data_IF_763844436546
#
_entry.id   IF_763844436546
#
_cell.length_a   1.000
_cell.length_b   1.000
_cell.length_c   1.000
_cell.angle_alpha   90.00
_cell.angle_beta   90.00
_cell.angle_gamma   90.00
#
_symmetry.space_group_name_H-M   'P 1'
#
loop_
_entity.id
_entity.type
_entity.pdbx_description
1 polymer ?
#
# COMPACT_ATOMS: atom_id res chain seq x y z
N UNK A 1 21.59 8.01 -20.78
CA UNK A 1 21.87 7.30 -19.81
C UNK A 1 20.75 6.74 -20.91
N UNK A 2 20.91 5.58 -21.18
CA UNK A 2 19.68 4.66 -22.16
C UNK A 2 19.20 3.82 -21.26
N UNK A 3 17.42 3.58 -21.01
CA UNK A 3 16.57 3.26 -19.84
C UNK A 3 16.35 1.63 -20.23
N UNK A 4 16.25 0.85 -19.39
CA UNK A 4 15.81 -0.75 -19.58
C UNK A 4 13.88 -0.23 -19.59
N UNK A 5 13.00 -0.79 -20.46
CA UNK A 5 11.37 -0.69 -20.15
C UNK A 5 11.27 -2.16 -19.97
N UNK A 6 10.81 -2.42 -18.74
CA UNK A 6 10.11 -3.15 -17.99
C UNK A 6 8.80 -3.24 -18.21
N UNK A 7 7.97 -4.77 -18.92
CA UNK A 7 6.47 -4.43 -18.71
C UNK A 7 5.58 -5.35 -17.53
N UNK A 8 4.51 -4.97 -17.10
CA UNK A 8 4.06 -5.00 -15.78
C UNK A 8 4.17 -6.92 -15.48
N UNK A 9 3.69 -7.45 -17.02
CA UNK A 9 3.91 -8.87 -17.33
C UNK A 9 5.00 -9.65 -16.65
N UNK A 10 6.46 -8.80 -16.37
CA UNK A 10 7.24 -9.41 -16.55
C UNK A 10 7.87 -9.20 -15.04
N UNK A 11 7.40 -8.13 -14.45
CA UNK A 11 7.53 -7.75 -12.45
C UNK A 11 6.31 -8.86 -11.94
N UNK A 12 5.19 -9.93 -13.02
CA UNK A 12 4.16 -10.67 -12.07
C UNK A 12 4.98 -11.83 -12.74
N UNK A 13 5.33 -12.15 -13.44
CA UNK A 13 5.96 -13.55 -13.82
C UNK A 13 7.35 -13.48 -12.64
N UNK A 14 8.11 -12.81 -12.47
CA UNK A 14 8.89 -12.95 -11.56
C UNK A 14 8.74 -12.99 -10.23
N UNK A 15 7.64 -12.26 -9.75
CA UNK A 15 7.14 -12.37 -8.40
C UNK A 15 6.82 -14.29 -8.51
N UNK A 16 5.84 -14.44 -9.55
CA UNK A 16 5.16 -15.85 -9.43
C UNK A 16 6.45 -17.13 -9.44
N UNK A 17 7.87 -16.87 -9.90
CA UNK A 17 9.17 -17.34 -10.46
C UNK A 17 9.70 -17.52 -8.87
N UNK A 18 9.45 -16.46 -8.45
CA UNK A 18 10.36 -16.06 -6.62
C UNK A 18 9.20 -16.97 -5.80
N UNK A 19 8.82 -17.83 -6.08
CA UNK A 19 7.26 -18.25 -4.86
C UNK A 19 8.20 -18.39 -3.28
N UNK A 20 9.43 -18.88 -3.52
CA UNK A 20 10.42 -18.90 -1.88
C UNK A 20 10.31 -17.59 -1.40
N UNK A 21 10.27 -16.49 -1.76
CA UNK A 21 10.41 -15.08 -1.01
C UNK A 21 8.93 -15.21 -0.81
N UNK A 22 8.09 -15.05 -1.77
CA UNK A 22 5.99 -15.72 -0.89
C UNK A 22 6.01 -16.39 0.32
N UNK A 23 6.60 -17.52 0.46
CA UNK A 23 6.95 -18.40 1.86
C UNK A 23 7.30 -18.35 2.85
N UNK A 24 8.40 -17.54 2.31
CA UNK A 24 9.73 -17.35 3.60
C UNK A 24 8.88 -15.90 4.28
N UNK A 25 8.34 -15.03 3.82
CA UNK A 25 7.87 -13.59 4.35
C UNK A 25 6.08 -14.19 4.62
N UNK A 26 5.68 -14.92 4.35
CA UNK A 26 4.27 -15.78 4.77
C UNK A 26 4.55 -16.40 6.46
N UNK A 27 5.79 -17.11 6.48
CA UNK A 27 5.81 -17.51 7.75
C UNK A 27 6.78 -16.76 8.64
N UNK A 28 7.69 -15.98 7.98
CA UNK A 28 8.01 -14.85 9.08
C UNK A 28 7.05 -13.87 9.48
N UNK A 29 6.18 -13.51 9.24
CA UNK A 29 4.65 -12.74 9.56
C UNK A 29 4.10 -13.13 10.16
N UNK A 30 3.53 -14.33 9.59
CA UNK A 30 2.74 -15.17 10.26
C UNK A 30 3.14 -15.86 12.04
N UNK A 31 4.48 -15.85 11.99
CA UNK A 31 5.43 -16.01 13.34
C UNK A 31 5.41 -15.03 14.07
N UNK A 32 5.65 -13.69 13.12
CA UNK A 32 6.18 -12.27 14.21
C UNK A 32 4.79 -11.64 14.57
N UNK A 33 3.83 -11.42 14.21
CA UNK A 33 2.85 -11.19 14.47
C UNK A 33 1.65 -11.69 15.88
N UNK A 34 1.89 -12.77 15.85
CA UNK A 34 0.97 -13.32 16.77
C UNK A 34 2.44 -13.45 18.35
N UNK A 35 3.46 -13.44 18.08
CA UNK A 35 4.96 -13.43 19.18
C UNK A 35 4.56 -11.44 19.53
N UNK A 36 4.17 -11.10 18.86
CA UNK A 36 4.14 -9.55 19.01
C UNK A 36 3.06 -8.92 19.86
N UNK A 37 1.96 -9.81 19.65
CA UNK A 37 0.74 -9.62 20.61
C UNK A 37 0.73 -10.50 21.56
N UNK A 38 1.36 -11.41 21.73
CA UNK A 38 1.77 -12.70 23.02
C UNK A 38 2.48 -11.49 24.06
N UNK A 39 3.86 -10.92 23.16
CA UNK A 39 4.51 -10.10 24.38
C UNK A 39 3.80 -8.40 24.79
N UNK A 40 2.74 -8.04 23.91
CA UNK A 40 1.92 -6.84 24.46
C UNK A 40 1.08 -7.76 25.63
N UNK A 41 -0.05 -8.58 25.35
CA UNK A 41 -0.62 -8.85 26.41
C UNK A 41 0.02 -9.52 27.57
N UNK A 42 1.12 -10.22 27.30
CA UNK A 42 1.78 -10.45 28.62
C UNK A 42 2.50 -9.19 29.56
N UNK A 43 2.90 -8.35 28.90
CA UNK A 43 3.24 -7.12 29.51
C UNK A 43 1.89 -6.65 30.12
N UNK A 44 0.64 -6.42 29.11
CA UNK A 44 -0.16 -6.24 30.23
C UNK A 44 -1.04 -6.58 31.41
N UNK A 45 -0.88 -8.11 31.41
CA UNK A 45 -1.21 -8.76 32.28
C UNK A 45 0.04 -9.00 33.27
N UNK A 46 1.19 -8.76 33.37
CA UNK A 46 1.80 -8.51 34.46
C UNK A 46 1.82 -7.17 35.01
N UNK A 47 1.60 -6.54 34.50
CA UNK A 47 1.49 -4.69 34.64
C UNK A 47 0.18 -4.97 35.89
N UNK A 48 -0.68 -5.55 35.38
CA UNK A 48 -2.22 -5.81 35.82
C UNK A 48 -2.19 -6.68 37.26
N UNK A 49 -1.07 -7.59 36.94
CA UNK A 49 -0.62 -8.44 38.85
C UNK A 49 -0.34 -7.10 39.50
N UNK A 50 1.02 -6.39 39.57
CA UNK A 50 1.73 -5.81 40.05
C UNK A 50 0.89 -4.59 40.32
N UNK A 51 -0.56 -4.02 39.92
CA UNK A 51 -1.59 -3.08 40.28
C UNK A 51 -2.09 -3.87 41.35
N UNK A 52 -3.02 -5.16 41.28
CA UNK A 52 -3.22 -5.84 42.21
C UNK A 52 -2.53 -6.24 43.41
N UNK A 53 -1.64 -6.69 43.46
CA UNK A 53 -0.52 -6.46 44.74
C UNK A 53 -0.47 -5.77 45.19
N UNK A 54 -0.25 -4.43 44.69
CA UNK A 54 -0.51 -3.04 45.23
C UNK A 54 -1.68 -2.37 45.75
N UNK A 55 -3.11 -3.26 45.79
CA UNK A 55 -3.99 -3.07 46.05
C UNK A 55 -4.44 -3.60 46.92
N UNK A 56 -3.74 -4.88 47.17
CA UNK A 56 -3.55 -6.16 48.26
C UNK A 56 -2.78 -5.58 49.58
N UNK A 57 -1.70 -4.88 49.32
CA UNK A 57 -0.80 -4.65 50.65
C UNK A 57 -1.57 -3.72 51.39
N UNK A 58 -2.53 -2.47 50.59
CA UNK A 58 -3.27 -1.23 50.88
C UNK A 58 -4.35 -2.06 51.80
N UNK A 59 -4.83 -2.97 51.91
CA UNK A 59 -6.08 -3.06 52.33
C UNK A 59 -5.81 -4.25 53.77
N UNK A 60 -4.80 -4.66 54.15
CA UNK A 60 -4.23 -5.33 55.13
C UNK A 60 -4.25 -4.55 56.00
N UNK A 61 -4.33 -2.84 55.90
CA UNK A 61 -4.09 -1.91 56.87
C UNK A 61 -5.30 -1.22 57.63
N UNK A 62 -6.90 -1.61 57.03
CA UNK A 62 -7.84 -1.00 57.61
C UNK A 62 -8.90 -1.98 57.70
N UNK A 63 -9.39 -2.05 58.98
CA UNK A 63 -10.29 -2.71 59.75
C UNK A 63 -11.14 -1.65 60.45
N UNK A 64 -12.79 -2.28 60.00
CA UNK A 64 -13.40 -1.57 60.93
C UNK A 64 -14.08 0.28 60.36
N UNK A 65 -15.68 0.48 60.15
CA UNK A 65 -16.64 -0.04 59.11
C UNK A 65 -17.43 1.00 59.36
N UNK A 66 -17.21 2.38 58.50
CA UNK A 66 -18.13 3.52 58.04
C UNK A 66 -18.33 3.44 56.15
N UNK A 67 -18.60 2.66 55.48
CA UNK A 67 -19.00 2.75 53.80
C UNK A 67 -19.49 3.61 53.38
N UNK A 68 -18.43 4.67 53.24
CA UNK A 68 -18.48 5.81 51.99
C UNK A 68 -17.76 5.60 51.22
N UNK A 69 -17.53 4.44 49.85
CA UNK A 69 -16.47 4.51 48.94
C UNK A 69 -16.08 5.68 48.36
N UNK A 70 -15.20 5.76 48.86
CA UNK A 70 -14.25 7.24 48.32
C UNK A 70 -13.18 6.67 46.81
N UNK A 71 -14.01 6.94 45.82
CA UNK A 71 -13.32 6.13 44.13
C UNK A 71 -12.04 7.01 44.48
N UNK A 72 -10.63 7.09 43.87
CA UNK A 72 -9.79 7.64 43.06
C UNK A 72 -9.93 8.58 42.08
N UNK A 73 -9.69 10.20 42.30
CA UNK A 73 -9.88 11.27 41.65
C UNK A 73 -9.83 10.95 40.09
N UNK A 74 -9.36 9.95 39.66
CA UNK A 74 -9.51 9.13 37.95
C UNK A 74 -10.61 8.98 37.81
N UNK A 75 -11.27 8.07 38.92
CA UNK A 75 -12.43 7.34 38.52
C UNK A 75 -13.50 8.60 38.66
N UNK A 76 -13.90 9.57 38.69
CA UNK A 76 -15.06 11.06 38.54
C UNK A 76 -14.29 11.36 37.29
N UNK A 77 -13.13 11.61 37.07
CA UNK A 77 -12.38 12.30 36.07
C UNK A 77 -13.10 11.46 34.98
N UNK A 78 -12.50 9.81 34.83
CA UNK A 78 -13.78 9.05 33.47
C UNK A 78 -14.97 9.27 33.97
N UNK A 79 -15.72 9.37 34.63
CA UNK A 79 -17.25 8.89 34.80
C UNK A 79 -17.49 10.26 34.53
N UNK A 80 -16.88 11.32 34.73
CA UNK A 80 -17.95 13.03 33.99
C UNK A 80 -17.43 12.67 32.57
N UNK A 81 -15.95 12.25 31.56
CA UNK A 81 -15.80 11.91 30.41
C UNK A 81 -17.17 11.11 30.00
N UNK A 82 -17.14 9.87 30.82
CA UNK A 82 -18.51 8.96 30.12
C UNK A 82 -19.70 9.61 29.83
N UNK A 83 -19.94 10.54 31.13
CA UNK A 83 -21.51 11.26 30.69
C UNK A 83 -21.74 11.87 29.56
N UNK A 84 -20.04 13.09 29.95
CA UNK A 84 -20.36 13.61 28.59
C UNK A 84 -20.67 12.92 27.54
N UNK A 85 -20.22 11.90 26.87
CA UNK A 85 -19.98 11.10 26.03
C UNK A 85 -21.60 10.25 25.54
N UNK A 86 -22.11 10.02 26.80
CA UNK A 86 -23.24 9.01 26.63
C UNK A 86 -24.22 10.44 26.51
N UNK A 87 -24.25 11.76 27.20
CA UNK A 87 -25.03 13.05 26.64
C UNK A 87 -24.96 13.26 25.41
N UNK A 88 -24.30 12.86 24.84
CA UNK A 88 -23.48 13.57 22.96
C UNK A 88 -24.37 12.46 22.58
N UNK A 89 -23.70 11.28 22.55
CA UNK A 89 -24.62 9.99 21.60
C UNK A 89 -26.21 10.08 21.65
N UNK A 90 -26.75 10.03 23.26
CA UNK A 90 -27.97 10.79 23.01
C UNK A 90 -28.70 11.64 22.44
N UNK A 91 -27.98 12.44 22.66
CA UNK A 91 -28.52 13.92 22.07
C UNK A 91 -28.23 14.28 20.75
N UNK A 92 -27.06 14.33 20.10
CA UNK A 92 -26.47 14.66 19.04
C UNK A 92 -27.42 14.40 17.60
N UNK A 93 -27.49 15.63 16.98
CA UNK A 93 -28.56 15.35 15.67
C UNK A 93 -27.81 14.45 14.77
N UNK A 94 -26.29 14.51 14.90
CA UNK A 94 -24.99 13.98 13.82
C UNK A 94 -25.19 11.84 14.26
N UNK A 95 -25.61 11.45 15.80
CA UNK A 95 -25.43 11.04 15.78
C UNK A 95 -26.71 10.13 16.13
N UNK A 96 -27.81 11.08 15.47
CA UNK A 96 -29.40 10.13 15.19
C UNK A 96 -29.54 10.35 13.32
N UNK A 97 -28.98 10.69 12.52
CA UNK A 97 -28.70 10.72 11.25
C UNK A 97 -28.63 9.39 11.09
N UNK A 98 -29.91 8.64 10.08
CA UNK A 98 -29.99 7.08 9.68
C UNK A 98 -28.60 7.45 8.41
N UNK A 99 -27.57 6.71 8.34
CA UNK A 99 -26.33 6.75 7.59
C UNK A 99 -26.54 5.73 6.16
N UNK A 100 -28.20 5.21 6.07
CA UNK A 100 -28.92 4.61 4.84
C UNK A 100 -29.85 5.33 4.17
N UNK A 101 -30.01 6.44 4.98
CA UNK A 101 -31.48 7.03 4.67
C UNK A 101 -31.16 8.72 5.23
N UNK A 102 -30.48 9.03 4.18
CA UNK A 102 -29.96 11.17 4.92
C UNK A 102 -29.67 11.35 3.50
N UNK A 103 -29.41 12.98 3.84
CA UNK A 103 -29.04 13.49 2.46
C UNK A 103 -27.81 14.40 2.87
N UNK A 104 -26.56 14.55 1.79
CA UNK A 104 -25.84 15.64 1.64
C UNK A 104 -26.01 17.20 0.94
N UNK A 105 -26.19 18.44 1.31
CA UNK A 105 -25.84 19.38 0.83
C UNK A 105 -24.40 19.22 0.44
N UNK A 106 -24.06 19.81 -1.13
CA UNK A 106 -22.65 20.32 -1.54
C UNK A 106 -22.86 21.08 -1.68
N UNK A 107 -21.86 22.45 -1.03
CA UNK A 107 -21.72 23.69 -1.85
C UNK A 107 -20.23 24.14 -3.06
N UNK A 108 -20.02 24.37 -3.37
CA UNK A 108 -18.76 24.24 -3.80
C UNK A 108 -18.18 25.53 -4.34
N UNK A 109 -17.43 26.09 -4.24
CA UNK A 109 -16.84 27.85 -3.76
C UNK A 109 -15.46 27.70 -4.51
N UNK A 110 -15.66 28.40 -5.53
CA UNK A 110 -14.13 29.40 -5.97
C UNK A 110 -13.57 29.90 -5.53
N UNK A 111 -12.13 30.33 -4.93
CA UNK A 111 -11.81 30.83 -3.94
C UNK A 111 -10.47 31.51 -4.51
N UNK A 112 -9.86 32.44 -5.68
CA UNK A 112 -9.03 33.29 -6.39
C UNK A 112 -7.84 33.58 -5.30
N UNK A 113 -8.00 34.36 -4.03
CA UNK A 113 -6.98 34.83 -3.30
C UNK A 113 -6.88 33.16 -1.99
N UNK A 114 -6.53 32.02 -2.46
CA UNK A 114 -6.06 31.02 -2.35
C UNK A 114 -4.96 31.09 -0.93
N UNK A 115 -3.94 32.09 -1.24
CA UNK A 115 -2.89 32.17 0.00
C UNK A 115 -3.47 32.75 1.52
N UNK A 116 -4.34 33.18 1.14
CA UNK A 116 -4.53 34.08 2.59
C UNK A 116 -6.32 33.68 2.68
N UNK A 117 -7.40 33.48 1.55
CA UNK A 117 -8.60 33.57 2.10
C UNK A 117 -9.46 31.59 2.98
N UNK A 118 -8.45 30.67 1.46
CA UNK A 118 -8.72 29.35 1.53
C UNK A 118 -8.43 29.44 3.03
N UNK A 119 -6.96 29.36 3.73
CA UNK A 119 -6.75 28.95 5.16
C UNK A 119 -7.87 29.16 5.99
N UNK A 120 -7.84 30.71 6.07
CA UNK A 120 -8.49 31.25 7.05
C UNK A 120 -10.36 30.47 7.46
N UNK A 121 -10.95 30.31 5.94
CA UNK A 121 -12.42 30.13 5.30
C UNK A 121 -12.33 28.63 6.07
N UNK A 122 -11.12 27.49 6.01
CA UNK A 122 -11.11 26.05 6.01
C UNK A 122 -10.94 25.96 8.04
N UNK A 123 -10.21 26.90 8.50
CA UNK A 123 -10.16 26.87 9.68
C UNK A 123 -11.15 27.71 10.35
N UNK A 124 -12.33 28.35 9.62
CA UNK A 124 -13.41 28.95 10.06
C UNK A 124 -14.84 27.84 10.34
N UNK A 125 -14.81 27.11 9.09
CA UNK A 125 -15.50 25.96 8.30
C UNK A 125 -15.34 24.75 9.60
N UNK A 126 -14.07 24.00 9.90
CA UNK A 126 -13.32 23.22 10.55
C UNK A 126 -13.54 23.83 12.24
N UNK A 127 -13.27 24.80 12.97
CA UNK A 127 -13.57 25.11 14.30
C UNK A 127 -14.03 25.19 14.73
N UNK A 128 -14.94 25.34 15.89
CA UNK A 128 -15.94 25.76 16.80
C UNK A 128 -16.12 27.34 16.32
N UNK A 129 -15.79 27.82 16.19
CA UNK A 129 -16.56 29.68 15.54
C UNK A 129 -17.24 29.47 14.39
N UNK A 130 -17.73 28.84 13.36
CA UNK A 130 -19.01 28.48 12.47
C UNK A 130 -20.28 28.13 13.27
N UNK A 131 -19.81 27.26 13.68
CA UNK A 131 -20.60 26.27 14.57
C UNK A 131 -21.42 27.50 15.60
N UNK A 132 -20.25 28.28 16.41
CA UNK A 132 -21.47 29.30 17.39
C UNK A 132 -21.98 30.36 16.64
N UNK A 133 -21.38 30.37 15.25
CA UNK A 133 -22.36 31.21 14.87
C UNK A 133 -23.41 30.81 13.78
N UNK A 134 -23.39 29.69 13.72
CA UNK A 134 -25.05 28.97 13.06
C UNK A 134 -25.86 28.69 14.34
N UNK A 135 -24.99 28.59 15.20
CA UNK A 135 -25.84 28.17 16.35
C UNK A 135 -26.89 29.15 17.60
N UNK A 136 -26.08 30.30 17.08
CA UNK A 136 -26.84 31.39 17.22
C UNK A 136 -28.50 31.68 16.74
N UNK A 137 -28.13 30.90 15.27
CA UNK A 137 -29.15 31.37 14.11
C UNK A 137 -30.54 29.99 13.82
N UNK A 138 -29.83 28.64 14.12
CA UNK A 138 -30.49 27.84 14.66
C UNK A 138 -31.28 27.26 15.72
N UNK A 139 -32.25 27.62 15.93
CA UNK A 139 -32.49 27.02 17.50
C UNK A 139 -32.50 25.61 18.11
N UNK A 140 -32.56 24.72 16.90
CA UNK A 140 -32.83 23.49 16.93
C UNK A 140 -31.38 22.73 16.70
N UNK A 141 -30.50 23.17 16.38
CA UNK A 141 -29.27 22.84 16.76
C UNK A 141 -27.76 23.05 17.36
N UNK A 142 -27.47 22.51 18.14
CA UNK A 142 -26.36 23.14 18.95
C UNK A 142 -24.97 23.48 18.47
N UNK A 143 -23.98 23.92 19.45
CA UNK A 143 -22.87 24.26 18.37
C UNK A 143 -22.17 23.09 18.12
N UNK A 144 -21.93 21.82 18.33
CA UNK A 144 -21.44 20.30 18.61
C UNK A 144 -22.13 19.77 17.67
N UNK A 145 -23.45 20.66 17.22
CA UNK A 145 -24.22 19.20 16.11
C UNK A 145 -23.81 20.08 14.64
N UNK A 146 -23.86 20.99 14.94
CA UNK A 146 -23.37 22.01 13.17
C UNK A 146 -21.64 21.79 13.07
N UNK A 147 -21.06 21.25 14.16
CA UNK A 147 -19.21 21.43 13.91
C UNK A 147 -18.94 19.48 13.13
N UNK A 148 -20.48 18.72 13.93
CA UNK A 148 -20.33 17.16 13.31
C UNK A 148 -21.02 17.20 11.97
N UNK A 149 -22.35 18.27 11.34
CA UNK A 149 -23.04 18.16 10.22
C UNK A 149 -22.18 18.96 9.30
N UNK A 150 -21.21 19.64 9.68
CA UNK A 150 -20.60 20.32 8.79
C UNK A 150 -19.45 20.06 8.05
N UNK A 151 -18.62 20.01 7.34
CA UNK A 151 -16.99 19.55 6.77
C UNK A 151 -16.80 20.41 5.39
N UNK A 152 -15.25 20.44 5.08
CA UNK A 152 -14.82 21.12 4.15
C UNK A 152 -13.86 20.08 3.44
N UNK A 153 -13.44 20.54 2.53
CA UNK A 153 -12.60 19.56 1.52
C UNK A 153 -12.43 20.56 0.37
N UNK A 154 -11.03 20.38 -0.30
CA UNK A 154 -10.28 20.64 -1.55
C UNK A 154 -10.68 19.66 -2.53
N UNK A 155 -11.48 20.19 -3.55
CA UNK A 155 -11.58 19.49 -4.72
C UNK A 155 -10.80 19.00 -5.85
N UNK A 156 -10.00 20.52 -5.81
CA UNK A 156 -8.93 20.61 -7.14
C UNK A 156 -8.39 22.03 -7.07
N UNK A 157 -7.97 22.45 -8.25
CA UNK A 157 -7.33 23.61 -8.44
C UNK A 157 -7.08 23.98 -9.80
N UNK A 158 -6.77 25.54 -10.14
CA UNK A 158 -6.75 26.09 -11.32
C UNK A 158 -5.60 26.88 -11.66
N UNK A 159 -5.14 27.34 -12.61
CA UNK A 159 -4.29 27.86 -12.33
C UNK A 159 -3.83 29.07 -11.68
N UNK A 160 -5.52 30.39 -10.93
CA UNK A 160 -5.34 31.19 -10.00
C UNK A 160 -6.42 31.27 -9.07
N UNK A 161 -6.89 29.97 -8.99
CA UNK A 161 -7.96 29.45 -7.90
C UNK A 161 -7.68 28.04 -6.98
N UNK A 162 -8.67 27.74 -6.42
CA UNK A 162 -8.99 26.51 -4.95
C UNK A 162 -10.10 26.38 -5.54
N UNK A 163 -10.86 25.23 -5.66
CA UNK A 163 -11.89 24.90 -5.02
C UNK A 163 -12.75 24.21 -4.00
N UNK A 164 -12.89 24.73 -2.96
CA UNK A 164 -13.60 24.04 -1.96
C UNK A 164 -14.61 23.54 -1.62
N UNK A 165 -14.96 22.49 -1.43
CA UNK A 165 -16.59 21.68 -1.34
C UNK A 165 -16.75 21.93 0.08
N UNK A 166 -17.52 22.43 0.15
CA UNK A 166 -18.22 22.58 2.13
C UNK A 166 -19.42 21.32 2.04
N UNK A 167 -19.74 20.12 2.69
CA UNK A 167 -20.65 19.20 3.06
C UNK A 167 -21.56 19.27 3.92
N UNK A 168 -22.26 19.27 3.83
CA UNK A 168 -23.64 19.42 5.20
C UNK A 168 -24.17 18.17 5.03
N UNK A 169 -24.30 17.47 6.27
CA UNK A 169 -25.09 16.24 6.48
C UNK A 169 -26.37 16.75 7.17
N UNK A 170 -27.51 16.09 6.64
CA UNK A 170 -29.32 16.10 7.18
C UNK A 170 -29.85 14.71 6.66
N UNK A 171 -30.65 14.94 7.81
CA UNK A 171 -31.80 13.79 7.89
C UNK A 171 -32.62 13.40 6.08
N UNK A 172 -32.65 15.03 6.00
CA UNK A 172 -33.78 15.25 4.64
C UNK A 172 -33.71 16.28 3.96
N UNK A 173 -33.83 16.82 3.06
CA UNK A 173 -33.62 17.97 2.08
C UNK A 173 -34.04 19.03 2.56
N UNK A 174 -35.09 19.29 3.37
CA UNK A 174 -35.67 20.70 4.16
C UNK A 174 -34.77 20.92 5.30
N UNK A 175 -34.33 19.98 6.04
CA UNK A 175 -32.95 20.14 7.10
C UNK A 175 -31.87 20.44 6.28
N UNK A 176 -31.85 20.39 5.19
CA UNK A 176 -30.31 20.16 4.36
C UNK A 176 -29.88 21.86 3.76
N UNK A 177 -31.39 22.15 3.44
CA UNK A 177 -31.82 23.57 2.68
C UNK A 177 -31.52 24.41 3.85
N UNK A 178 -32.00 24.06 5.24
CA UNK A 178 -31.92 25.36 6.47
C UNK A 178 -30.51 25.36 6.78
N UNK A 179 -30.13 23.97 6.95
CA UNK A 179 -28.48 24.32 7.44
C UNK A 179 -27.74 24.70 6.23
N UNK A 180 -27.74 24.64 5.01
CA UNK A 180 -27.00 25.22 4.29
C UNK A 180 -27.43 26.67 3.93
N UNK A 181 -28.43 26.95 4.27
CA UNK A 181 -28.65 28.45 4.31
C UNK A 181 -27.93 29.65 5.20
N UNK A 182 -27.48 28.41 6.45
CA UNK A 182 -26.97 29.43 7.64
C UNK A 182 -25.83 29.73 7.73
N UNK A 183 -25.47 27.77 6.55
CA UNK A 183 -23.78 28.28 6.34
C UNK A 183 -22.97 29.01 5.57
N UNK A 184 -23.91 29.47 4.31
CA UNK A 184 -23.75 30.24 3.11
C UNK A 184 -23.70 31.82 3.69
N UNK A 185 -24.73 31.84 4.73
CA UNK A 185 -24.91 33.35 5.55
C UNK A 185 -23.20 33.57 6.09
N UNK A 186 -23.09 32.22 6.97
CA UNK A 186 -22.10 32.55 7.64
C UNK A 186 -20.77 32.76 7.23
N UNK A 187 -20.46 31.98 6.19
CA UNK A 187 -19.59 31.99 5.06
C UNK A 187 -19.20 33.75 4.64
N UNK A 188 -20.14 33.96 3.99
CA UNK A 188 -20.32 35.70 3.71
C UNK A 188 -19.85 36.39 4.78
N UNK A 189 -20.90 36.26 5.93
CA UNK A 189 -20.48 37.42 7.02
C UNK A 189 -18.78 36.75 7.66
N UNK A 190 -18.51 35.83 7.55
CA UNK A 190 -16.98 35.78 8.16
C UNK A 190 -15.94 36.67 7.15
N UNK A 191 -16.11 36.54 5.49
CA UNK A 191 -15.04 37.43 4.54
C UNK A 191 -15.65 38.50 4.53
N UNK A 192 -16.65 39.08 5.14
CA UNK A 192 -17.13 40.56 5.15
C UNK A 192 -16.14 41.18 6.83
N UNK A 193 -16.28 40.10 7.60
CA UNK A 193 -15.84 40.68 9.19
C UNK A 193 -14.39 40.58 8.86
N UNK A 194 -13.51 39.83 8.03
CA UNK A 194 -11.95 39.69 8.38
C UNK A 194 -11.17 40.66 6.87
N UNK A 195 -12.55 41.23 5.72
CA UNK A 195 -11.70 41.79 4.17
C UNK A 195 -11.56 40.66 3.57
N UNK A 196 -11.90 39.70 3.88
CA UNK A 196 -11.49 38.07 2.98
C UNK A 196 -12.06 38.67 1.11
N UNK A 197 -10.91 37.94 0.48
CA UNK A 197 -12.02 38.20 -0.82
C UNK A 197 -12.96 37.07 -0.59
N UNK A 198 -14.10 37.01 -1.45
CA UNK A 198 -15.35 36.36 -1.11
C UNK A 198 -15.33 35.29 -2.18
N UNK A 199 -15.46 33.97 -1.27
CA UNK A 199 -15.85 32.47 -2.08
C UNK A 199 -16.82 32.70 -2.78
N UNK A 200 -16.88 32.49 -4.42
CA UNK A 200 -17.64 32.59 -5.40
C UNK A 200 -18.23 31.29 -5.51
N UNK A 201 -19.64 30.83 -5.37
CA UNK A 201 -20.28 30.36 -5.13
C UNK A 201 -20.66 29.25 -6.67
N UNK A 202 -20.31 28.49 -7.00
CA UNK A 202 -20.24 27.27 -8.48
C UNK A 202 -21.27 26.82 -8.32
N UNK A 203 -22.11 26.47 -7.06
CA UNK A 203 -22.99 25.65 -7.40
C UNK A 203 -23.17 24.68 -5.99
N UNK A 204 -24.44 24.20 -5.89
CA UNK A 204 -25.19 23.47 -4.93
C UNK A 204 -25.89 22.38 -5.32
N UNK A 205 -25.55 21.15 -4.54
CA UNK A 205 -25.98 20.13 -4.63
C UNK A 205 -26.81 19.46 -3.81
N UNK A 206 -28.04 19.05 -3.81
CA UNK A 206 -28.59 18.22 -2.73
C UNK A 206 -28.71 16.61 -3.33
N UNK A 207 -27.80 15.60 -2.59
CA UNK A 207 -27.75 13.85 -3.00
C UNK A 207 -28.17 13.12 -1.71
N UNK A 208 -29.08 12.44 -2.00
CA UNK A 208 -29.51 11.52 -1.26
C UNK A 208 -28.52 9.58 -1.49
N UNK A 209 -28.10 8.79 -0.63
CA UNK A 209 -27.39 7.81 -0.68
C UNK A 209 -26.89 7.40 0.68
N UNK A 210 -26.30 6.06 0.95
CA UNK A 210 -25.81 6.02 1.73
C UNK A 210 -24.44 6.65 2.12
N UNK A 211 -23.96 6.58 3.37
CA UNK A 211 -22.91 7.46 3.61
C UNK A 211 -22.03 6.83 4.81
N UNK A 212 -20.94 5.72 4.27
CA UNK A 212 -20.28 5.03 5.03
C UNK A 212 -19.37 5.74 6.21
N UNK A 213 -18.74 6.77 5.39
CA UNK A 213 -18.12 7.29 6.34
C UNK A 213 -18.86 8.52 7.85
N UNK A 214 -19.89 8.64 7.68
CA UNK A 214 -20.82 9.15 8.57
C UNK A 214 -21.36 7.97 9.60
N UNK A 215 -21.47 6.72 9.09
CA UNK A 215 -21.63 4.94 9.93
C UNK A 215 -20.46 4.88 10.59
N UNK A 216 -19.17 4.80 10.07
CA UNK A 216 -18.07 4.39 10.75
C UNK A 216 -17.68 5.28 12.19
N UNK A 217 -18.32 6.90 11.69
CA UNK A 217 -17.85 7.62 12.87
C UNK A 217 -18.76 7.78 14.08
N UNK A 218 -20.22 7.15 13.81
CA UNK A 218 -20.73 7.04 14.49
C UNK A 218 -20.52 5.56 15.20
N UNK A 219 -19.99 4.38 14.90
CA UNK A 219 -19.63 3.31 15.06
C UNK A 219 -18.44 3.97 16.27
N UNK A 220 -17.46 4.38 15.97
CA UNK A 220 -16.32 5.13 16.32
C UNK A 220 -16.38 5.56 17.68
N UNK A 221 -17.59 6.72 17.88
CA UNK A 221 -18.23 7.47 18.71
C UNK A 221 -18.76 6.48 19.88
N UNK A 222 -19.29 5.60 19.84
CA UNK A 222 -19.81 4.33 20.52
C UNK A 222 -18.80 3.60 20.52
N UNK A 223 -17.55 3.00 20.51
CA UNK A 223 -16.94 2.13 20.90
C UNK A 223 -16.15 2.86 21.68
N UNK A 224 -15.51 4.29 21.58
CA UNK A 224 -14.90 5.29 22.55
C UNK A 224 -15.29 5.16 24.22
N UNK A 225 -16.97 5.15 23.96
CA UNK A 225 -17.55 5.17 25.42
C UNK A 225 -17.42 3.79 26.08
N UNK A 226 -17.24 2.67 25.27
CA UNK A 226 -17.42 1.28 25.97
C UNK A 226 -15.94 1.25 26.00
N UNK A 227 -14.89 2.01 25.62
CA UNK A 227 -13.23 1.70 26.52
C UNK A 227 -13.40 2.96 27.46
N UNK A 228 -14.28 4.03 27.69
CA UNK A 228 -14.25 4.35 28.72
C UNK A 228 -14.67 3.64 30.13
N UNK A 229 -16.00 3.21 29.97
CA UNK A 229 -16.39 2.78 30.86
C UNK A 229 -15.63 1.23 30.97
N UNK A 230 -14.89 0.68 30.56
CA UNK A 230 -14.01 -0.44 30.87
C UNK A 230 -12.97 0.37 31.55
N UNK A 231 -12.34 1.93 31.01
CA UNK A 231 -11.32 2.30 32.14
C UNK A 231 -11.78 2.79 33.67
N UNK A 232 -12.84 3.11 33.53
CA UNK A 232 -14.00 3.57 34.64
C UNK A 232 -14.14 2.26 35.91
N UNK A 233 -14.27 1.09 35.43
CA UNK A 233 -14.94 -0.36 35.87
C UNK A 233 -13.28 -0.45 36.35
N UNK A 234 -12.00 -0.28 36.07
CA UNK A 234 -10.52 -0.59 36.46
C UNK A 234 -10.20 0.45 38.32
N UNK A 235 -11.41 1.27 38.58
CA UNK A 235 -11.09 2.02 39.81
C UNK A 235 -11.83 1.55 40.62
N UNK A 236 -12.93 0.90 40.68
CA UNK A 236 -13.97 0.21 41.49
C UNK A 236 -13.48 -0.87 42.13
N UNK A 237 -13.23 -0.84 44.28
CA UNK A 237 -12.63 -1.78 44.74
C UNK A 237 -14.14 -2.97 44.68
N UNK A 238 -13.49 -4.13 44.00
CA UNK A 238 -14.07 -5.45 44.80
C UNK A 238 -14.93 -5.67 45.88
N UNK A 239 -15.80 -5.70 46.56
CA UNK A 239 -15.89 -6.68 47.42
C UNK A 239 -16.39 -8.02 47.23
N UNK A 240 -15.59 -8.60 48.19
CA UNK A 240 -16.01 -10.48 48.01
C UNK A 240 -17.24 -11.11 49.23
N UNK A 241 -18.12 -11.43 48.43
CA UNK A 241 -19.03 -12.17 49.31
C UNK A 241 -19.39 -13.70 47.98
N UNK A 242 -19.03 -15.01 48.74
CA UNK A 242 -19.64 -16.16 48.51
C UNK A 242 -20.83 -16.61 49.30
N UNK A 243 -21.28 -17.81 48.05
CA UNK A 243 -22.31 -18.72 48.40
C UNK A 243 -23.26 -18.82 47.88
N UNK A 244 -23.72 -19.76 47.09
CA UNK A 244 -24.39 -20.32 46.18
C UNK A 244 -25.94 -20.43 46.38
N UNK A 245 -26.22 -20.89 44.25
CA UNK A 245 -27.35 -21.82 44.42
C UNK A 245 -28.40 -21.15 43.25
N UNK A 246 -28.71 -21.59 41.92
CA UNK A 246 -29.72 -21.93 41.24
C UNK A 246 -30.47 -20.98 41.01
N UNK A 247 -30.51 -20.87 39.51
CA UNK A 247 -31.58 -20.33 38.28
C UNK A 247 -32.49 -19.51 37.99
N UNK A 248 -32.28 -18.47 36.71
CA UNK A 248 -32.90 -17.97 36.21
C UNK A 248 -33.09 -16.25 36.63
N UNK A 249 -31.90 -15.05 36.47
CA UNK A 249 -32.31 -13.97 35.72
C UNK A 249 -31.11 -13.82 34.72
N UNK A 250 -31.53 -12.75 33.35
CA UNK A 250 -30.23 -12.36 33.13
C UNK A 250 -29.53 -10.91 33.94
N UNK A 251 -28.67 -11.49 34.58
CA UNK A 251 -26.91 -10.77 35.06
C UNK A 251 -25.79 -11.41 34.40
N UNK A 252 -25.09 -10.90 33.98
CA UNK A 252 -23.80 -11.40 33.29
C UNK A 252 -22.91 -10.99 34.27
N UNK A 253 -22.53 -12.17 35.28
CA UNK A 253 -21.36 -12.30 36.07
C UNK A 253 -20.34 -12.65 35.55
N UNK A 254 -19.70 -11.69 35.74
CA UNK A 254 -17.96 -12.05 34.80
C UNK A 254 -17.22 -12.94 36.15
N UNK A 255 -17.09 -13.94 35.55
CA UNK A 255 -16.06 -15.00 35.81
C UNK A 255 -14.51 -14.18 35.79
N UNK A 256 -14.40 -14.62 37.21
CA UNK A 256 -12.97 -13.89 37.37
C UNK A 256 -11.67 -14.85 37.38
N UNK A 257 -11.74 -16.33 36.96
CA UNK A 257 -10.86 -16.75 36.27
C UNK A 257 -10.37 -16.11 34.74
N UNK A 258 -11.00 -15.58 34.34
CA UNK A 258 -10.47 -14.60 33.17
C UNK A 258 -9.77 -13.44 33.58
N UNK A 259 -9.41 -12.78 34.77
CA UNK A 259 -8.59 -11.81 35.05
C UNK A 259 -7.16 -12.39 35.48
N UNK A 260 -6.50 -13.43 35.56
CA UNK A 260 -5.65 -14.10 34.95
C UNK A 260 -5.93 -14.65 33.78
N UNK A 261 -6.19 -14.04 32.67
CA UNK A 261 -6.13 -14.67 31.50
C UNK A 261 -4.84 -14.74 31.16
N UNK A 262 -4.24 -16.09 31.13
CA UNK A 262 -2.54 -16.31 30.62
C UNK A 262 -2.73 -16.46 28.94
N UNK A 263 -1.70 -15.28 28.45
CA UNK A 263 -1.64 -15.09 27.26
C UNK A 263 -2.09 -16.22 26.26
N UNK A 264 -2.93 -16.05 26.04
CA UNK A 264 -3.34 -16.92 24.76
C UNK A 264 -3.00 -17.19 23.59
N UNK A 265 -2.51 -17.67 22.77
CA UNK A 265 -2.02 -17.49 21.60
C UNK A 265 -3.12 -17.57 20.68
N UNK A 266 -3.29 -16.60 19.93
CA UNK A 266 -4.79 -16.06 19.17
C UNK A 266 -4.01 -16.46 17.60
N UNK A 267 -4.80 -17.90 16.99
CA UNK A 267 -4.75 -18.29 15.98
C UNK A 267 -5.40 -17.32 14.64
N UNK A 268 -5.87 -16.23 15.21
CA UNK A 268 -6.32 -15.40 14.08
C UNK A 268 -5.65 -14.29 13.58
N UNK A 269 -4.41 -14.03 14.91
CA UNK A 269 -2.91 -13.63 14.23
C UNK A 269 -1.92 -14.12 13.50
N UNK A 270 -2.32 -15.35 13.37
CA UNK A 270 -1.44 -15.90 12.05
C UNK A 270 -1.79 -15.66 10.96
N UNK A 271 -3.04 -15.64 10.41
CA UNK A 271 -3.95 -15.66 9.38
C UNK A 271 -3.64 -13.50 8.97
N UNK A 272 -3.42 -12.51 9.74
CA UNK A 272 -3.50 -11.35 9.53
C UNK A 272 -1.95 -11.42 9.40
N UNK A 273 -0.88 -11.98 10.07
CA UNK A 273 0.55 -12.29 9.61
C UNK A 273 1.17 -12.54 8.68
N UNK A 274 -0.16 -13.72 8.12
CA UNK A 274 0.08 -14.37 6.72
C UNK A 274 0.11 -13.53 5.49
N UNK A 275 -0.98 -12.56 5.62
CA UNK A 275 -1.57 -11.51 4.48
C UNK A 275 -0.35 -10.71 4.28
N UNK A 276 -0.14 -9.96 5.86
CA UNK A 276 0.80 -9.13 5.76
C UNK A 276 1.94 -9.50 4.72
N UNK A 277 2.39 -10.75 5.02
CA UNK A 277 3.45 -11.58 4.67
C UNK A 277 3.75 -11.53 2.92
N UNK A 278 2.68 -11.92 2.57
CA UNK A 278 1.97 -11.77 0.82
C UNK A 278 2.25 -10.53 0.98
N UNK A 279 1.43 -9.05 1.29
CA UNK A 279 2.17 -8.51 0.90
C UNK A 279 3.97 -7.90 1.03
N UNK A 280 4.38 -7.61 2.19
CA UNK A 280 5.80 -7.78 2.34
C UNK A 280 6.28 -8.31 0.93
N UNK A 281 6.08 -9.61 0.38
CA UNK A 281 6.75 -10.71 -0.49
C UNK A 281 6.45 -9.70 -2.07
N UNK A 282 5.89 -9.24 -2.00
CA UNK A 282 5.46 -8.52 -3.02
C UNK A 282 6.15 -7.23 -3.47
N UNK A 283 6.32 -6.30 -2.11
CA UNK A 283 6.92 -4.99 -2.49
C UNK A 283 8.59 -5.95 -2.54
N UNK A 284 9.37 -6.27 -1.69
CA UNK A 284 10.59 -7.09 -1.24
C UNK A 284 10.87 -7.03 -3.64
N UNK A 285 10.25 -8.21 -3.99
CA UNK A 285 9.92 -8.89 -5.07
C UNK A 285 10.22 -7.25 -6.01
N UNK A 286 9.05 -6.43 -6.09
CA UNK A 286 9.55 -5.69 -6.99
C UNK A 286 10.43 -4.15 -6.79
N UNK A 287 11.35 -4.06 -5.30
CA UNK A 287 12.75 -3.35 -4.67
C UNK A 287 13.65 -4.18 -5.99
N UNK A 288 13.67 -5.71 -5.60
CA UNK A 288 15.14 -6.20 -5.99
C UNK A 288 14.73 -6.14 -7.77
N UNK A 289 13.18 -6.50 -8.16
CA UNK A 289 12.97 -5.90 -9.79
C UNK A 289 13.86 -4.71 -10.17
N UNK A 290 13.79 -3.22 -9.23
CA UNK A 290 14.27 -1.79 -9.50
C UNK A 290 15.36 -1.72 -9.13
N UNK A 291 16.13 -2.74 -8.17
CA UNK A 291 17.50 -2.41 -7.83
C UNK A 291 18.30 -3.52 -8.76
N UNK A 292 17.66 -4.55 -9.05
CA UNK A 292 18.57 -5.40 -10.30
C UNK A 292 18.64 -4.88 -11.79
N UNK A 293 19.97 -4.62 -12.50
CA UNK A 293 19.52 -4.03 -13.20
C UNK A 293 20.15 -5.06 -14.56
N UNK A 294 19.01 -6.14 -14.40
CA UNK A 294 19.15 -7.36 -15.46
C UNK A 294 18.73 -7.35 -16.48
N UNK A 295 19.13 -7.44 -17.51
CA UNK A 295 17.98 -7.99 -18.87
C UNK A 295 16.61 -9.31 -18.70
N UNK A 296 15.55 -8.62 -18.44
CA UNK A 296 14.44 -9.54 -18.12
C UNK A 296 13.61 -9.82 -19.72
N UNK A 297 13.26 -9.18 -20.43
CA UNK A 297 12.81 -9.15 -21.65
C UNK A 297 13.60 -9.46 -22.84
N UNK A 298 13.16 -9.99 -23.74
CA UNK A 298 14.38 -10.38 -25.23
C UNK A 298 14.05 -9.34 -25.86
N UNK A 299 12.85 -8.23 -25.69
CA UNK A 299 12.95 -7.13 -26.69
C UNK A 299 13.93 -5.89 -26.15
N UNK A 300 14.26 -6.47 -24.63
CA UNK A 300 15.05 -5.01 -24.04
C UNK A 300 15.98 -4.43 -24.85
N UNK A 301 16.78 -5.31 -25.73
CA UNK A 301 18.05 -4.67 -26.32
C UNK A 301 17.50 -3.70 -27.31
N UNK A 302 16.73 -4.62 -28.17
CA UNK A 302 15.73 -4.09 -29.51
C UNK A 302 15.39 -2.57 -29.31
N UNK A 303 14.39 -2.81 -28.00
CA UNK A 303 13.84 -1.16 -27.75
C UNK A 303 14.70 -0.33 -27.38
N UNK A 304 15.72 -0.71 -26.89
CA UNK A 304 16.95 -0.18 -26.62
C UNK A 304 17.86 1.07 -27.40
N UNK A 305 18.63 -0.29 -27.98
CA UNK A 305 19.67 0.22 -29.17
C UNK A 305 18.93 0.48 -30.74
N UNK A 306 17.90 -0.05 -31.18
CA UNK A 306 17.23 -0.97 -32.26
C UNK A 306 17.98 -2.26 -33.12
N UNK A 307 18.46 -2.44 -32.27
CA UNK A 307 19.06 -4.02 -32.97
C UNK A 307 18.32 -5.09 -33.30
N UNK A 308 18.93 -5.69 -34.62
CA UNK A 308 17.87 -6.76 -34.89
C UNK A 308 17.87 -8.33 -34.32
N UNK A 309 16.91 -8.48 -33.67
CA UNK A 309 16.55 -9.63 -32.83
C UNK A 309 16.37 -10.92 -33.66
N UNK A 310 17.21 -12.13 -33.31
CA UNK A 310 17.22 -13.27 -33.95
C UNK A 310 16.85 -14.24 -33.32
N UNK A 311 16.49 -14.60 -32.57
CA UNK A 311 15.15 -15.02 -31.23
C UNK A 311 16.08 -15.79 -29.66
N UNK A 312 15.12 -16.55 -29.04
CA UNK A 312 15.45 -16.77 -27.71
C UNK A 312 15.72 -18.60 -27.90
N UNK A 313 16.93 -18.62 -27.36
CA UNK A 313 17.85 -20.44 -27.48
C UNK A 313 17.18 -20.93 -26.19
N UNK A 314 16.48 -21.81 -25.54
CA UNK A 314 16.39 -22.21 -24.59
C UNK A 314 17.12 -23.38 -23.41
N UNK A 315 17.10 -23.13 -22.47
CA UNK A 315 17.86 -23.78 -21.47
C UNK A 315 17.18 -25.74 -21.50
N UNK A 316 18.36 -26.50 -21.58
CA UNK A 316 17.21 -28.51 -21.51
C UNK A 316 16.54 -28.18 -20.21
N UNK A 317 17.21 -27.80 -18.95
CA UNK A 317 16.59 -27.62 -18.05
C UNK A 317 16.01 -26.50 -17.32
N UNK A 318 14.55 -26.70 -18.10
CA UNK A 318 13.62 -25.66 -17.21
C UNK A 318 13.53 -26.63 -16.18
N UNK A 319 12.54 -25.74 -15.08
CA UNK A 319 11.74 -26.24 -14.16
C UNK A 319 9.93 -26.12 -14.31
N UNK A 320 9.37 -27.22 -14.09
CA UNK A 320 8.13 -27.40 -14.04
C UNK A 320 7.38 -26.48 -13.89
N UNK A 321 7.20 -25.78 -12.51
CA UNK A 321 7.20 -24.18 -12.21
C UNK A 321 7.50 -23.03 -13.36
N UNK A 322 8.89 -23.02 -13.56
CA UNK A 322 8.74 -22.08 -14.55
C UNK A 322 8.01 -22.19 -15.71
N UNK A 323 7.98 -23.43 -16.33
CA UNK A 323 6.94 -23.63 -17.63
C UNK A 323 5.50 -23.00 -17.42
N UNK A 324 5.09 -23.34 -16.04
CA UNK A 324 3.89 -23.29 -15.68
C UNK A 324 3.72 -21.64 -15.47
N UNK A 325 4.53 -21.08 -14.96
CA UNK A 325 4.63 -19.36 -14.94
C UNK A 325 4.27 -18.76 -16.61
N UNK A 326 5.00 -19.27 -17.16
CA UNK A 326 5.55 -19.22 -18.69
C UNK A 326 4.07 -19.14 -19.13
N UNK A 327 3.42 -20.27 -19.43
CA UNK A 327 2.25 -20.28 -19.66
C UNK A 327 1.01 -19.48 -19.20
N UNK A 328 1.11 -18.92 -17.85
CA UNK A 328 0.24 -18.16 -17.09
C UNK A 328 0.28 -17.25 -17.99
N UNK A 329 1.63 -15.95 -17.55
CA UNK A 329 2.06 -14.54 -17.82
C UNK A 329 2.38 -14.49 -19.13
N UNK A 330 2.80 -15.55 -19.92
CA UNK A 330 3.15 -15.25 -21.73
C UNK A 330 2.14 -15.99 -22.13
N UNK A 331 1.03 -16.38 -23.05
CA UNK A 331 -0.11 -16.73 -23.73
C UNK A 331 0.66 -17.24 -24.81
N UNK A 332 1.76 -16.71 -25.61
CA UNK A 332 2.34 -16.97 -26.63
C UNK A 332 3.83 -16.57 -26.68
N UNK A 333 4.33 -17.58 -25.82
CA UNK A 333 5.60 -17.68 -25.36
C UNK A 333 6.51 -18.54 -26.76
N UNK A 334 6.89 -18.17 -27.88
CA UNK A 334 7.01 -18.47 -29.01
C UNK A 334 8.46 -19.14 -28.62
N UNK A 335 8.92 -20.27 -28.15
CA UNK A 335 10.08 -20.59 -27.93
C UNK A 335 11.00 -20.75 -29.59
N UNK A 336 11.56 -19.97 -30.00
CA UNK A 336 12.22 -19.92 -30.85
C UNK A 336 13.21 -21.21 -31.27
N UNK A 337 13.34 -22.46 -32.11
CA UNK A 337 14.12 -23.52 -32.06
C UNK A 337 15.76 -22.93 -32.44
N UNK A 338 16.66 -23.18 -31.71
CA UNK A 338 17.76 -23.07 -32.26
C UNK A 338 18.63 -22.83 -33.85
N UNK A 339 17.98 -23.95 -34.59
CA UNK A 339 17.74 -23.96 -36.19
C UNK A 339 17.55 -22.47 -36.31
N UNK A 340 15.78 -21.65 -35.95
CA UNK A 340 15.20 -21.10 -36.50
C UNK A 340 16.02 -19.46 -36.04
N UNK A 341 16.90 -19.42 -35.24
CA UNK A 341 17.75 -18.57 -34.84
C UNK A 341 19.26 -18.40 -35.44
N UNK A 342 19.51 -19.22 -35.95
CA UNK A 342 20.59 -20.05 -36.89
C UNK A 342 20.42 -19.59 -38.40
N UNK A 343 19.05 -20.18 -38.93
CA UNK A 343 18.61 -19.24 -39.99
C UNK A 343 18.52 -17.96 -40.17
N UNK A 344 18.23 -17.03 -39.36
CA UNK A 344 18.07 -15.57 -39.04
C UNK A 344 19.07 -14.88 -39.38
N UNK A 345 20.31 -15.33 -38.33
CA UNK A 345 21.93 -15.18 -38.80
C UNK A 345 22.14 -15.31 -39.79
N UNK A 346 22.03 -16.57 -40.52
CA UNK A 346 22.66 -16.63 -41.61
C UNK A 346 22.00 -15.97 -42.65
N UNK A 347 20.59 -15.60 -42.81
CA UNK A 347 19.73 -14.67 -43.48
C UNK A 347 20.84 -13.32 -43.43
N UNK A 348 21.40 -12.44 -42.62
CA UNK A 348 21.54 -11.62 -42.03
C UNK A 348 23.04 -11.35 -42.72
N UNK A 349 23.51 -12.82 -42.62
CA UNK A 349 24.63 -12.76 -43.28
C UNK A 349 25.38 -12.99 -44.69
N UNK A 350 24.41 -13.56 -45.28
CA UNK A 350 23.85 -13.58 -46.85
C UNK A 350 23.60 -12.06 -47.55
N UNK A 351 23.11 -11.41 -46.52
CA UNK A 351 22.27 -10.17 -47.44
C UNK A 351 23.60 -9.53 -46.93
N UNK A 352 24.82 -9.35 -46.05
CA UNK A 352 25.46 -8.67 -45.93
C UNK A 352 27.05 -9.07 -46.20
N UNK A 353 26.95 -9.71 -47.03
CA UNK A 353 28.41 -10.84 -47.78
C UNK A 353 29.23 -10.74 -46.55
N UNK A 354 28.90 -11.66 -45.27
CA UNK A 354 29.77 -11.88 -44.22
C UNK A 354 30.13 -12.87 -44.16
N UNK A 355 31.19 -13.61 -44.25
CA UNK A 355 31.19 -14.97 -44.10
C UNK A 355 31.87 -15.87 -42.64
N UNK A 356 32.32 -14.82 -42.07
CA UNK A 356 32.73 -15.42 -39.95
C UNK A 356 31.91 -13.98 -38.98
N UNK A 357 32.11 -14.47 -38.64
CA UNK A 357 30.92 -13.87 -37.45
C UNK A 357 31.56 -14.52 -36.17
N UNK A 358 31.27 -13.32 -35.32
CA UNK A 358 31.94 -13.36 -33.26
C UNK A 358 30.40 -13.42 -32.79
N UNK A 359 30.47 -14.44 -31.72
CA UNK A 359 29.39 -14.69 -30.76
C UNK A 359 29.65 -14.44 -29.55
N UNK A 360 29.27 -13.44 -29.30
CA UNK A 360 30.00 -12.67 -27.55
C UNK A 360 28.75 -12.32 -27.06
N UNK A 361 29.01 -12.27 -25.30
CA UNK A 361 27.93 -11.39 -24.45
C UNK A 361 27.89 -11.88 -23.05
N UNK A 362 27.13 -11.93 -22.54
CA UNK A 362 26.70 -12.17 -20.76
C UNK A 362 25.87 -13.32 -20.98
N UNK A 363 26.89 -14.57 -20.41
CA UNK A 363 26.25 -15.76 -20.10
C UNK A 363 26.95 -16.60 -18.81
N UNK A 364 26.16 -16.93 -17.88
CA UNK A 364 26.79 -17.49 -17.09
C UNK A 364 27.69 -19.09 -16.68
N UNK A 365 27.40 -19.47 -18.31
CA UNK A 365 28.18 -20.46 -18.73
C UNK A 365 27.94 -20.50 -20.44
N UNK A 366 29.12 -20.95 -20.91
CA UNK A 366 29.15 -21.75 -22.13
C UNK A 366 28.06 -22.54 -23.07
N UNK A 367 26.82 -22.50 -22.76
CA UNK A 367 25.90 -23.78 -22.57
C UNK A 367 26.30 -24.82 -24.38
N UNK A 368 25.90 -25.81 -23.96
CA UNK A 368 25.72 -26.67 -24.90
C UNK A 368 25.10 -25.92 -26.38
N UNK A 369 24.28 -25.54 -25.79
CA UNK A 369 23.27 -24.74 -27.09
C UNK A 369 23.95 -23.65 -27.46
N UNK A 370 25.07 -23.05 -27.18
CA UNK A 370 26.04 -22.26 -28.20
C UNK A 370 27.25 -23.36 -28.79
N UNK A 371 27.27 -24.15 -28.34
CA UNK A 371 27.81 -25.67 -29.32
C UNK A 371 27.12 -25.94 -30.51
N UNK A 372 25.61 -25.90 -30.07
CA UNK A 372 24.79 -26.54 -31.03
C UNK A 372 24.74 -25.39 -32.46
N UNK A 373 24.53 -24.05 -31.91
CA UNK A 373 24.08 -22.92 -32.66
C UNK A 373 25.44 -22.72 -33.67
N UNK A 374 26.52 -22.16 -33.18
CA UNK A 374 27.68 -22.65 -33.97
C UNK A 374 28.06 -23.66 -35.18
N UNK A 375 27.58 -25.02 -34.37
CA UNK A 375 27.79 -26.13 -35.78
C UNK A 375 26.73 -26.45 -36.90
N UNK A 376 25.47 -25.44 -36.23
CA UNK A 376 24.46 -24.91 -37.10
C UNK A 376 24.75 -23.91 -38.07
N UNK A 377 25.25 -23.40 -37.63
CA UNK A 377 25.62 -21.69 -38.38
C UNK A 377 27.23 -22.56 -39.78
N UNK A 378 27.73 -23.63 -38.95
CA UNK A 378 28.72 -24.07 -40.16
C UNK A 378 28.29 -24.62 -40.92
N UNK A 379 27.19 -25.62 -41.08
CA UNK A 379 26.25 -25.75 -41.69
C UNK A 379 25.83 -25.30 -42.83
N UNK A 380 25.92 -23.81 -42.35
CA UNK A 380 24.68 -22.80 -43.99
C UNK A 380 26.45 -22.17 -43.83
N UNK A 381 27.27 -22.47 -44.01
CA UNK A 381 28.33 -21.91 -44.65
C UNK A 381 29.25 -20.80 -43.89
N UNK A 382 28.91 -20.42 -42.71
CA UNK A 382 29.10 -19.40 -41.70
C UNK A 382 30.04 -19.59 -40.46
N UNK A 383 31.44 -19.13 -40.57
CA UNK A 383 32.15 -19.35 -39.07
C UNK A 383 32.01 -18.68 -38.47
N UNK A 384 31.86 -19.15 -37.83
CA UNK A 384 30.90 -18.60 -36.16
C UNK A 384 32.27 -18.87 -35.04
N UNK A 385 32.67 -18.54 -34.50
CA UNK A 385 33.47 -18.50 -33.15
C UNK A 385 32.94 -17.70 -31.96
N UNK A 386 33.09 -18.57 -31.04
CA UNK A 386 32.57 -18.59 -29.42
C UNK A 386 33.77 -17.57 -29.26
N UNK A 387 33.72 -16.01 -28.59
CA UNK A 387 34.20 -15.51 -27.50
C UNK A 387 33.44 -14.84 -26.69
N UNK A 388 34.32 -14.50 -25.37
CA UNK A 388 34.23 -13.97 -24.35
C UNK A 388 33.59 -12.67 -24.46
N UNK A 389 33.06 -12.33 -23.43
CA UNK A 389 32.60 -10.85 -23.45
C UNK A 389 34.45 -9.60 -23.75
N UNK A 390 34.28 -9.24 -24.61
CA UNK A 390 35.56 -8.24 -25.13
C UNK A 390 35.84 -7.23 -24.53
N UNK A 391 35.38 -6.35 -23.74
CA UNK A 391 35.26 -5.14 -22.72
C UNK A 391 35.96 -5.30 -21.56
N UNK A 392 36.12 -6.90 -21.54
CA UNK A 392 36.49 -7.68 -20.15
C UNK A 392 38.15 -8.17 -20.83
N UNK A 393 37.95 -8.81 -21.89
CA UNK A 393 39.56 -9.76 -22.42
C UNK A 393 40.20 -8.85 -23.97
N UNK A 394 41.71 -8.05 -23.27
CA UNK A 394 42.12 -7.96 -24.78
C UNK A 394 42.30 -8.78 -25.79
N UNK A 395 42.24 -9.73 -25.38
CA UNK A 395 42.74 -10.81 -26.26
C UNK A 395 41.16 -11.29 -26.95
N UNK A 396 40.79 -11.04 -26.89
CA UNK A 396 39.08 -10.80 -27.71
C UNK A 396 38.83 -9.90 -28.28
N UNK A 397 39.11 -9.21 -27.67
CA UNK A 397 38.97 -7.52 -28.33
C UNK A 397 39.76 -7.00 -29.99
N UNK A 398 41.23 -7.68 -29.50
CA UNK A 398 42.07 -7.82 -30.94
C UNK A 398 41.54 -8.35 -32.07
N UNK A 399 40.81 -9.59 -31.41
CA UNK A 399 40.28 -10.78 -32.68
C UNK A 399 39.31 -10.24 -33.23
N UNK A 400 38.22 -9.39 -32.59
CA UNK A 400 37.19 -8.66 -33.18
C UNK A 400 37.53 -7.47 -34.08
N UNK A 401 38.65 -6.73 -33.79
CA UNK A 401 38.89 -5.42 -34.08
C UNK A 401 39.72 -5.66 -35.74
N UNK A 402 39.79 -6.72 -35.61
CA UNK A 402 40.54 -6.84 -37.18
C UNK A 402 39.75 -7.16 -38.57
N UNK A 403 38.24 -7.98 -37.93
CA UNK A 403 37.35 -8.50 -39.05
C UNK A 403 35.72 -8.72 -38.27
N UNK A 404 35.64 -8.23 -37.35
CA UNK A 404 34.28 -8.16 -36.38
C UNK A 404 33.08 -7.66 -37.00
N UNK A 405 32.47 -8.71 -37.69
CA UNK A 405 31.00 -8.78 -37.12
C UNK A 405 29.95 -9.78 -36.17
N UNK A 406 29.94 -8.95 -35.27
CA UNK A 406 29.35 -9.61 -33.97
C UNK A 406 28.08 -9.58 -33.53
N UNK A 407 27.44 -11.20 -32.88
CA UNK A 407 25.78 -11.07 -32.90
C UNK A 407 26.50 -11.41 -31.35
N UNK A 408 25.21 -10.74 -30.63
CA UNK A 408 25.47 -10.44 -28.89
C UNK A 408 24.57 -11.67 -28.50
N UNK A 409 24.89 -12.63 -27.72
CA UNK A 409 24.01 -13.23 -26.71
C UNK A 409 24.34 -13.39 -25.08
N UNK A 410 22.94 -12.72 -24.73
CA UNK A 410 22.55 -12.77 -23.64
C UNK A 410 21.60 -13.75 -22.88
N UNK A 411 22.26 -14.08 -21.40
CA UNK A 411 21.29 -14.38 -20.76
C UNK A 411 20.53 -13.69 -19.74
N UNK A 412 19.37 -14.16 -20.32
CA UNK A 412 17.87 -13.04 -19.38
C UNK A 412 17.93 -13.14 -17.80
N UNK A 413 18.07 -12.80 -17.19
CA UNK A 413 17.78 -12.79 -15.81
C UNK A 413 19.29 -12.56 -14.90
N UNK A 414 20.36 -12.55 -16.11
CA UNK A 414 22.04 -12.96 -15.25
C UNK A 414 22.72 -12.05 -16.46
N UNK A 415 22.57 -11.62 -17.30
CA UNK A 415 23.18 -10.55 -17.83
C UNK A 415 22.57 -9.22 -17.26
N UNK A 416 24.26 -8.14 -17.05
CA UNK A 416 23.45 -6.66 -16.76
C UNK A 416 23.05 -5.83 -18.00
N UNK A 417 21.99 -5.16 -17.74
CA UNK A 417 22.35 -4.06 -19.33
C UNK A 417 22.91 -3.40 -19.03
N UNK A 418 23.51 -2.40 -17.80
CA UNK A 418 24.87 -2.02 -18.00
C UNK A 418 26.13 -2.57 -18.98
N UNK A 419 26.93 -4.14 -18.43
CA UNK A 419 27.20 -4.30 -19.51
C UNK A 419 27.38 -4.49 -20.56
N UNK A 420 25.91 -5.01 -21.03
CA UNK A 420 25.73 -4.85 -22.70
C UNK A 420 25.77 -3.54 -23.25
N UNK A 421 25.32 -2.42 -22.48
CA UNK A 421 25.89 -0.75 -23.07
C UNK A 421 27.17 -0.90 -23.32
N UNK A 422 27.94 -1.28 -22.42
CA UNK A 422 29.28 -1.11 -22.32
C UNK A 422 30.01 -1.70 -23.44
N UNK A 423 29.37 -3.10 -23.76
CA UNK A 423 29.74 -3.70 -25.39
C UNK A 423 29.50 -3.04 -26.49
N UNK A 424 28.05 -3.04 -26.28
CA UNK A 424 27.89 -2.08 -27.81
C UNK A 424 28.07 -0.49 -28.07
N UNK A 425 28.73 -0.45 -26.55
CA UNK A 425 29.66 1.52 -26.93
C UNK A 425 31.01 0.96 -27.33
N UNK A 426 31.68 -0.14 -26.90
CA UNK A 426 33.21 -0.29 -27.38
C UNK A 426 33.00 -0.68 -28.75
N UNK A 427 32.15 -2.12 -29.17
CA UNK A 427 31.91 -1.98 -30.57
C UNK A 427 31.95 -0.90 -31.32
N UNK A 428 30.67 -0.06 -31.37
CA UNK A 428 30.37 1.34 -31.58
C UNK A 428 31.93 2.33 -31.84
N UNK A 429 32.71 2.50 -30.52
CA UNK A 429 33.92 3.02 -30.64
C UNK A 429 34.86 2.70 -31.81
N UNK A 430 35.02 1.57 -31.79
CA UNK A 430 35.54 0.61 -32.97
C UNK A 430 35.40 0.42 -34.14
N UNK A 431 34.39 0.62 -34.38
CA UNK A 431 33.71 0.35 -35.54
C UNK A 431 33.84 -0.84 -36.03
N UNK A 432 32.90 -2.02 -35.02
CA UNK A 432 33.12 -3.16 -34.85
C UNK A 432 31.61 -3.04 -35.48
N UNK A 433 31.46 -4.09 -36.40
CA UNK A 433 29.40 -4.45 -37.12
C UNK A 433 28.28 -5.09 -35.86
N UNK A 434 27.86 -4.35 -35.61
CA UNK A 434 27.03 -5.16 -34.72
C UNK A 434 26.08 -5.91 -35.28
N UNK A 435 25.93 -7.12 -35.91
CA UNK A 435 24.66 -8.00 -36.77
C UNK A 435 22.97 -8.23 -36.26
N UNK A 436 23.19 -8.36 -34.86
CA UNK A 436 21.99 -8.11 -34.02
C UNK A 436 22.22 -9.12 -32.74
N UNK A 437 21.21 -9.78 -31.77
CA UNK A 437 21.06 -10.18 -30.81
C UNK A 437 20.60 -12.05 -30.74
N UNK A 438 21.07 -12.31 -29.91
CA UNK A 438 20.02 -13.45 -29.69
C UNK A 438 19.89 -13.57 -27.98
N UNK A 439 19.26 -13.94 -27.21
CA UNK A 439 18.64 -13.98 -25.77
C UNK A 439 19.00 -15.70 -25.22
N UNK A 440 19.24 -16.06 -24.20
CA UNK A 440 19.12 -17.29 -23.61
C UNK A 440 18.61 -17.31 -22.66
N UNK A 441 17.46 -18.08 -22.56
CA UNK A 441 16.40 -18.52 -21.26
C UNK A 441 16.85 -19.15 -19.87
N UNK A 442 16.67 -18.12 -19.19
CA UNK A 442 16.97 -18.62 -17.84
C UNK A 442 16.35 -19.79 -16.98
#
# INVERSE_FOLDING_TARGET
MKKQYIKAVDVIAEVLRKWYILVICVILMAVAVPNFKYNNDKKLAESNKKLIEQMKEKDDAADDPDNDIDYPDEYYQVQNQIDEWKSYLEKSAFMKLDPYNMVAVRLTYEIDDYNVALPAYIAYINKKSMAQDIGNTLENYTTVDIQDLVSCEILGSTEDSKILSVNIYASNKDEGDTISSAVKKAISDYGEIKGLSMPNLMDEVCYGGMFTGVYDTQAANESRTSALVTKRDSYVPKKTDTTEASSQTSDATVDISKLVTEAHFNKAYIFIGAFLGVILAVVINIIIICVSDKIRNDSAINESFGLDYFGRINKDKISKWSKFVDRLCYRRYSQENILVSALRIAKICDNTDVKKIYLTGHISNADENIKVLVDELKKQEIEAVWIDSFSQDTDSLKCIIENGNVVFINELRKAYFGDVVQDITVANEQNISILGYVTVGA
#
